data_IF_031537858925
#
_entry.id   IF_031537858925
#
_cell.length_a   1.000
_cell.length_b   1.000
_cell.length_c   1.000
_cell.angle_alpha   90.00
_cell.angle_beta   90.00
_cell.angle_gamma   90.00
#
_symmetry.space_group_name_H-M   'P 1'
#
loop_
_entity.id
_entity.type
_entity.pdbx_description
1 polymer ?
#
# COMPACT_ATOMS: atom_id res chain seq x y z
N UNK A 1 -28.65 13.19 -29.07
CA UNK A 1 -27.83 13.00 -29.98
C UNK A 1 -26.68 12.82 -29.03
N UNK A 2 -25.24 12.14 -29.67
CA UNK A 2 -24.51 11.65 -28.66
C UNK A 2 -23.59 12.28 -28.06
N UNK A 3 -23.20 11.42 -26.75
CA UNK A 3 -21.89 12.38 -26.22
C UNK A 3 -20.94 11.64 -27.16
N UNK A 4 -19.39 12.33 -27.10
CA UNK A 4 -18.31 11.99 -27.62
C UNK A 4 -17.41 11.80 -26.48
N UNK A 5 -16.50 10.82 -26.08
CA UNK A 5 -15.81 10.63 -24.94
C UNK A 5 -14.65 10.63 -25.98
N UNK A 6 -13.91 11.67 -25.42
CA UNK A 6 -12.08 11.49 -25.57
C UNK A 6 -11.49 10.45 -25.05
N UNK A 7 -10.83 9.48 -26.68
CA UNK A 7 -10.12 8.39 -26.07
C UNK A 7 -8.59 8.91 -25.49
N UNK A 8 -8.16 8.80 -24.11
CA UNK A 8 -6.78 9.42 -24.07
C UNK A 8 -6.03 8.11 -24.01
N UNK A 9 -5.38 8.08 -25.29
CA UNK A 9 -4.27 6.88 -25.31
C UNK A 9 -3.35 7.09 -24.78
N UNK A 10 -2.27 6.65 -23.92
CA UNK A 10 -0.79 7.42 -23.41
C UNK A 10 0.26 6.26 -23.87
N UNK A 11 1.20 6.65 -24.75
CA UNK A 11 2.10 6.43 -25.71
C UNK A 11 3.73 5.16 -24.46
N UNK A 12 3.53 4.13 -24.81
CA UNK A 12 4.34 3.29 -24.37
C UNK A 12 6.05 3.50 -24.48
N UNK A 13 6.63 3.77 -23.48
CA UNK A 13 8.28 4.14 -23.90
C UNK A 13 8.76 2.78 -23.01
N UNK A 14 9.88 2.18 -24.26
CA UNK A 14 10.67 1.44 -23.96
C UNK A 14 11.89 1.59 -23.44
N UNK A 15 12.69 0.80 -21.98
CA UNK A 15 14.02 1.53 -21.92
C UNK A 15 14.11 0.03 -21.11
N UNK A 16 15.65 -0.27 -22.02
CA UNK A 16 16.12 -1.13 -21.50
C UNK A 16 17.68 -1.85 -19.99
N UNK A 17 17.14 -2.34 -19.83
CA UNK A 17 17.60 -2.69 -18.81
C UNK A 17 19.47 -3.69 -19.09
N UNK A 18 20.30 -3.00 -18.28
CA UNK A 18 21.84 -3.48 -18.46
C UNK A 18 22.44 -4.26 -16.97
N UNK A 19 22.31 -5.25 -17.24
CA UNK A 19 23.27 -6.22 -16.08
C UNK A 19 24.43 -5.84 -15.62
N UNK A 20 25.31 -5.87 -14.48
CA UNK A 20 26.20 -6.51 -14.28
C UNK A 20 26.04 -6.98 -12.49
N UNK A 21 26.36 -8.00 -11.81
CA UNK A 21 27.58 -8.52 -11.98
C UNK A 21 28.08 -9.10 -10.74
N UNK A 22 27.92 -10.29 -10.55
CA UNK A 22 27.83 -10.77 -8.99
C UNK A 22 29.62 -11.69 -8.58
N UNK A 23 30.43 -10.93 -7.83
CA UNK A 23 31.74 -11.17 -6.90
C UNK A 23 31.14 -11.48 -5.50
N UNK A 24 31.58 -12.91 -5.34
CA UNK A 24 31.87 -13.40 -4.16
C UNK A 24 33.21 -13.52 -3.93
N UNK A 25 33.94 -13.77 -2.04
CA UNK A 25 34.65 -15.16 -2.04
C UNK A 25 34.52 -15.37 -0.34
N UNK A 26 34.91 -16.82 -0.24
CA UNK A 26 34.92 -17.40 0.35
C UNK A 26 35.97 -17.61 1.31
N UNK A 27 36.29 -17.69 2.46
CA UNK A 27 37.36 -18.31 3.12
C UNK A 27 37.09 -18.90 4.61
N UNK A 28 36.98 -20.54 4.79
CA UNK A 28 37.73 -21.11 5.47
C UNK A 28 37.53 -20.87 7.21
N UNK A 29 37.01 -22.29 8.19
CA UNK A 29 36.62 -22.49 9.24
C UNK A 29 37.23 -22.36 10.40
N UNK A 30 37.22 -22.56 11.83
CA UNK A 30 38.14 -23.00 12.69
C UNK A 30 36.75 -24.01 13.85
N UNK A 31 37.25 -24.80 14.53
CA UNK A 31 36.50 -25.64 14.82
C UNK A 31 36.15 -25.19 16.82
N UNK A 32 35.00 -25.20 17.44
CA UNK A 32 34.79 -25.81 18.80
C UNK A 32 34.96 -25.57 20.00
N UNK A 33 34.81 -25.75 21.18
CA UNK A 33 32.96 -26.03 21.35
C UNK A 33 32.77 -25.10 22.96
N UNK A 34 31.50 -25.89 23.07
CA UNK A 34 30.48 -25.89 24.35
C UNK A 34 29.62 -24.76 24.97
N UNK A 35 28.48 -25.03 24.70
CA UNK A 35 27.31 -24.97 25.95
C UNK A 35 26.42 -24.36 25.70
N UNK A 36 24.42 -25.65 26.36
CA UNK A 36 23.78 -25.53 25.94
C UNK A 36 22.77 -24.50 26.95
N UNK A 37 21.82 -24.19 26.48
CA UNK A 37 20.54 -23.67 26.76
C UNK A 37 20.37 -22.51 28.12
N UNK A 38 19.35 -21.71 28.58
CA UNK A 38 17.88 -21.67 27.55
C UNK A 38 17.83 -20.32 27.16
N UNK A 39 16.64 -20.12 26.38
CA UNK A 39 15.87 -18.89 26.37
C UNK A 39 14.87 -19.23 25.41
N UNK A 40 14.20 -20.01 25.44
CA UNK A 40 12.94 -19.86 24.37
C UNK A 40 12.16 -18.39 24.78
N UNK A 41 12.66 -17.45 23.80
CA UNK A 41 11.34 -16.83 23.29
C UNK A 41 10.58 -17.39 22.67
N UNK A 42 9.31 -17.42 23.70
CA UNK A 42 8.19 -17.96 23.41
C UNK A 42 7.12 -16.84 22.83
N UNK A 43 7.24 -17.25 21.44
CA UNK A 43 6.52 -16.59 20.37
C UNK A 43 4.90 -16.60 20.55
N UNK A 44 4.69 -15.75 21.32
CA UNK A 44 3.21 -15.90 21.32
C UNK A 44 2.66 -14.55 20.30
N UNK A 45 2.41 -15.47 19.03
CA UNK A 45 1.84 -15.21 17.75
C UNK A 45 0.14 -15.27 18.63
N UNK A 46 -0.11 -14.24 19.27
CA UNK A 46 -1.83 -13.68 19.32
C UNK A 46 -1.96 -13.99 17.84
N UNK A 47 -3.01 -14.61 17.00
CA UNK A 47 -3.43 -14.53 16.00
C UNK A 47 -4.57 -13.35 16.06
N UNK A 48 -3.75 -12.23 16.19
CA UNK A 48 -4.73 -11.19 15.97
C UNK A 48 -5.43 -11.50 14.73
N UNK A 49 -6.83 -11.62 14.51
CA UNK A 49 -7.48 -11.62 13.09
C UNK A 49 -7.83 -9.66 13.05
N UNK A 50 -7.14 -9.45 12.04
CA UNK A 50 -7.21 -7.75 11.61
C UNK A 50 -8.50 -7.71 10.83
N UNK A 51 -9.58 -7.02 11.08
CA UNK A 51 -10.71 -6.46 9.77
C UNK A 51 -9.57 -6.16 8.73
N UNK A 52 -10.47 -5.83 7.57
CA UNK A 52 -9.63 -5.31 6.33
C UNK A 52 -9.29 -3.43 6.11
N UNK A 53 -10.54 -3.35 7.26
CA UNK A 53 -10.00 -2.02 7.18
C UNK A 53 -8.80 -1.37 8.75
N UNK A 54 -8.87 -2.00 9.33
CA UNK A 54 -7.42 -2.58 10.30
C UNK A 54 -6.23 -2.59 9.52
N UNK A 55 -6.37 -3.92 8.63
CA UNK A 55 -5.12 -4.13 7.85
C UNK A 55 -4.71 -2.64 7.15
N UNK A 56 -5.70 -2.41 6.27
CA UNK A 56 -5.54 -0.87 5.85
C UNK A 56 -4.84 0.54 6.59
N UNK A 57 -5.23 0.27 7.67
CA UNK A 57 -4.94 1.39 8.61
C UNK A 57 -3.47 1.37 9.11
N UNK A 58 -2.99 -0.10 8.94
CA UNK A 58 -1.70 0.12 9.56
C UNK A 58 -0.25 0.74 7.84
N UNK A 59 -1.05 0.71 6.88
CA UNK A 59 -0.46 1.05 5.52
C UNK A 59 -0.48 2.82 5.93
N UNK A 60 -1.04 3.60 6.48
CA UNK A 60 -1.16 4.50 7.09
C UNK A 60 -0.01 5.21 7.87
N UNK A 61 1.34 3.84 8.55
CA UNK A 61 2.03 4.11 9.15
C UNK A 61 3.44 3.63 8.64
N UNK A 62 3.34 3.50 6.72
CA UNK A 62 4.53 3.15 6.37
C UNK A 62 5.48 4.45 5.74
N UNK A 63 6.60 4.93 6.30
CA UNK A 63 7.48 5.96 6.39
C UNK A 63 7.54 6.64 5.05
N UNK A 64 7.91 7.43 5.03
CA UNK A 64 8.40 8.38 3.52
C UNK A 64 6.87 8.23 2.20
N UNK A 65 6.07 8.02 2.48
CA UNK A 65 5.15 7.58 1.51
C UNK A 65 3.55 8.80 1.70
N UNK A 66 4.01 9.62 1.97
CA UNK A 66 3.02 10.72 2.50
C UNK A 66 2.51 11.63 1.53
N UNK A 67 3.56 11.41 -0.01
CA UNK A 67 2.80 12.10 -1.30
C UNK A 67 2.19 11.73 -1.58
N UNK A 68 1.74 10.71 -1.37
CA UNK A 68 0.83 9.30 -2.36
C UNK A 68 -0.57 9.19 -1.59
N UNK A 69 -0.39 9.85 -0.01
CA UNK A 69 -1.80 9.36 0.67
C UNK A 69 -1.91 10.12 1.93
N UNK A 70 -3.11 9.73 2.45
CA UNK A 70 -3.12 11.22 3.96
C UNK A 70 -2.29 10.66 4.82
N UNK A 71 -1.43 11.64 5.23
CA UNK A 71 -0.84 11.45 6.79
C UNK A 71 -1.79 11.23 7.85
N UNK A 72 -1.07 10.86 8.96
CA UNK A 72 -1.91 10.55 9.75
C UNK A 72 -1.82 12.04 10.56
N UNK A 73 -1.62 12.83 10.63
CA UNK A 73 -1.77 14.38 11.05
C UNK A 73 -3.11 15.09 10.33
N UNK A 74 -3.35 14.52 9.18
CA UNK A 74 -4.28 15.12 7.95
C UNK A 74 -5.59 14.09 8.43
N UNK A 75 -5.72 13.12 8.93
CA UNK A 75 -6.57 12.38 9.61
C UNK A 75 -7.19 12.65 10.59
N UNK A 76 -5.92 12.83 11.41
CA UNK A 76 -6.62 13.67 12.78
C UNK A 76 -7.57 15.11 12.80
N UNK A 77 -6.45 15.76 12.16
CA UNK A 77 -7.43 17.25 11.86
C UNK A 77 -8.69 17.29 11.13
N UNK A 78 -8.91 15.91 10.40
CA UNK A 78 -10.26 16.18 9.34
C UNK A 78 -10.30 17.06 8.32
N UNK A 79 -8.41 17.32 7.33
CA UNK A 79 -8.52 17.83 6.58
C UNK A 79 -7.22 17.46 5.89
N UNK A 80 -6.98 17.29 4.23
CA UNK A 80 -5.88 16.95 3.64
C UNK A 80 -5.58 18.36 2.50
N UNK A 81 -4.17 18.23 2.41
CA UNK A 81 -3.83 19.36 1.63
C UNK A 81 -3.36 19.16 -0.09
N UNK A 82 -4.13 19.04 -1.31
CA UNK A 82 -3.93 18.75 -2.53
C UNK A 82 -2.80 19.72 -3.27
N UNK A 83 -1.46 19.44 -3.68
CA UNK A 83 -0.72 20.44 -4.32
C UNK A 83 -1.48 20.89 -6.17
N UNK A 84 -1.62 21.46 -6.32
CA UNK A 84 -2.13 21.94 -7.77
C UNK A 84 -0.58 21.65 -9.15
N UNK A 85 -1.18 21.75 -10.17
CA UNK A 85 0.09 21.40 -11.39
C UNK A 85 0.75 23.15 -11.51
N UNK A 86 -0.07 23.92 -10.99
CA UNK A 86 0.24 25.16 -10.23
C UNK A 86 0.95 25.84 -9.23
N UNK A 87 1.06 24.78 -8.49
CA UNK A 87 1.63 24.94 -7.33
C UNK A 87 1.06 25.32 -6.36
N UNK A 88 -0.43 25.67 -6.62
CA UNK A 88 -1.04 26.29 -5.98
C UNK A 88 -1.76 25.45 -4.67
N UNK A 89 -2.01 25.54 -3.48
CA UNK A 89 -2.31 24.38 -2.31
C UNK A 89 -3.38 24.72 -1.60
N UNK A 90 -4.49 23.66 -1.76
CA UNK A 90 -5.74 23.49 -1.85
C UNK A 90 -5.92 22.56 -0.70
N UNK A 91 -6.89 22.82 0.43
CA UNK A 91 -7.72 22.47 1.84
C UNK A 91 -8.83 21.90 1.67
N UNK A 92 -8.88 20.46 1.92
CA UNK A 92 -10.08 19.83 1.82
C UNK A 92 -10.35 19.15 3.27
N UNK A 93 -11.65 18.82 3.31
CA UNK A 93 -12.12 18.51 4.79
C UNK A 93 -12.38 16.66 4.34
N UNK A 94 -11.67 16.27 5.32
CA UNK A 94 -11.30 14.78 5.38
C UNK A 94 -12.66 14.19 6.55
N UNK A 95 -13.68 14.13 5.45
CA UNK A 95 -14.44 13.14 6.63
C UNK A 95 -14.24 12.00 6.60
N UNK A 96 -14.13 10.94 5.82
CA UNK A 96 -13.82 9.52 5.28
C UNK A 96 -13.03 9.10 4.56
N UNK A 97 -12.26 7.93 4.53
CA UNK A 97 -11.72 7.61 3.78
C UNK A 97 -12.17 6.51 2.76
N UNK A 98 -13.08 6.80 1.17
CA UNK A 98 -13.59 5.33 0.85
C UNK A 98 -12.71 4.53 0.11
N UNK A 99 -12.71 3.18 0.31
CA UNK A 99 -12.04 2.27 0.46
C UNK A 99 -12.77 1.17 -0.98
N UNK A 100 -12.42 1.62 -2.36
CA UNK A 100 -13.26 1.13 -3.78
C UNK A 100 -12.69 -0.16 -3.69
N UNK A 101 -13.02 -1.42 -3.49
CA UNK A 101 -12.33 -2.63 -4.00
C UNK A 101 -12.41 -2.90 -5.54
N UNK A 102 -11.17 -3.40 -5.72
CA UNK A 102 -10.82 -2.91 -7.15
C UNK A 102 -11.05 -4.98 -7.43
N UNK A 103 -11.38 -4.83 -8.43
CA UNK A 103 -12.11 -6.38 -9.53
C UNK A 103 -10.99 -7.00 -9.61
N UNK A 104 -10.74 -8.77 -8.99
CA UNK A 104 -9.85 -9.04 -9.90
C UNK A 104 -9.54 -9.23 -11.20
N UNK A 105 -10.22 -9.24 -12.13
CA UNK A 105 -10.24 -9.31 -13.34
C UNK A 105 -11.31 -8.31 -13.84
N UNK A 106 -10.63 -6.96 -15.38
CA UNK A 106 -11.28 -6.71 -15.80
C UNK A 106 -11.40 -6.67 -17.25
N UNK A 107 -12.71 -7.09 -17.83
CA UNK A 107 -12.52 -7.84 -19.70
C UNK A 107 -12.02 -9.27 -19.94
N UNK A 108 -12.05 -9.82 -18.68
CA UNK A 108 -11.74 -11.46 -18.76
C UNK A 108 -9.56 -11.03 -18.10
N UNK A 109 -8.87 -9.88 -18.25
CA UNK A 109 -8.35 -9.39 -17.79
C UNK A 109 -7.62 -9.58 -16.60
N UNK A 110 -6.66 -10.23 -15.85
CA UNK A 110 -6.25 -10.05 -14.49
C UNK A 110 -5.78 -8.77 -14.44
N UNK A 111 -6.18 -8.47 -13.46
CA UNK A 111 -5.74 -6.93 -12.67
C UNK A 111 -4.62 -7.73 -11.49
N UNK A 112 -3.20 -6.83 -11.70
CA UNK A 112 -2.89 -6.77 -10.62
C UNK A 112 -1.85 -8.40 -10.71
N UNK A 113 -1.69 -8.30 -11.82
CA UNK A 113 -0.99 -10.23 -12.61
C UNK A 113 0.17 -10.14 -11.19
N UNK A 114 0.50 -11.07 -10.56
CA UNK A 114 1.62 -11.63 -9.72
C UNK A 114 1.80 -10.98 -8.38
N UNK A 115 0.57 -10.49 -8.05
CA UNK A 115 0.15 -10.19 -6.98
C UNK A 115 0.27 -11.39 -6.11
N UNK A 116 0.53 -11.67 -4.79
CA UNK A 116 -0.45 -12.78 -3.87
C UNK A 116 -1.68 -12.96 -4.19
N UNK A 117 -1.79 -14.64 -4.08
CA UNK A 117 -3.60 -14.89 -4.63
C UNK A 117 -4.38 -14.37 -3.47
N UNK A 118 -3.91 -14.34 -2.42
CA UNK A 118 -4.99 -13.75 -1.16
C UNK A 118 -5.02 -11.95 -0.84
N UNK A 119 -4.52 -11.36 -1.83
CA UNK A 119 -4.11 -10.09 -1.65
C UNK A 119 -5.45 -9.53 -2.10
N UNK A 120 -6.19 -8.67 -1.78
CA UNK A 120 -7.39 -7.10 -1.85
C UNK A 120 -6.49 -5.92 -2.28
N UNK A 121 -7.19 -5.69 -3.29
CA UNK A 121 -6.54 -4.10 -3.36
C UNK A 121 -7.88 -2.87 -3.60
N UNK A 122 -7.41 -1.98 -3.51
CA UNK A 122 -8.33 -0.97 -2.66
C UNK A 122 -7.85 0.13 -3.06
N UNK A 123 -9.22 1.02 -4.31
CA UNK A 123 -8.39 2.32 -4.10
C UNK A 123 -8.80 3.19 -3.37
N UNK A 124 -7.98 4.56 -3.29
CA UNK A 124 -8.44 5.44 -1.85
C UNK A 124 -9.35 6.30 -2.24
N UNK A 125 -9.85 6.75 -1.83
CA UNK A 125 -10.93 7.92 -2.02
C UNK A 125 -11.01 8.84 -0.49
N UNK A 126 -10.93 10.05 -0.81
CA UNK A 126 -10.85 11.18 -2.35
C UNK A 126 -9.11 11.09 -3.07
N UNK A 127 -8.92 11.32 -3.72
CA UNK A 127 -7.60 11.02 -4.18
C UNK A 127 -7.13 12.44 -4.18
N UNK A 128 -5.73 12.23 -3.50
CA UNK A 128 -4.47 13.11 -3.02
C UNK A 128 -3.96 14.25 -4.07
N UNK A 129 -3.61 13.53 -5.54
CA UNK A 129 -3.44 14.15 -6.56
C UNK A 129 -3.70 13.43 -7.32
N UNK A 130 -3.00 13.94 -8.69
CA UNK A 130 -2.94 13.44 -10.77
C UNK A 130 -2.56 11.85 -10.48
N UNK A 131 -2.97 11.40 -10.12
CA UNK A 131 -2.31 9.71 -9.49
C UNK A 131 -3.79 8.67 -8.47
N UNK A 132 -4.12 7.52 -8.91
CA UNK A 132 -5.00 6.52 -7.77
C UNK A 132 -3.80 5.87 -6.69
N UNK A 133 -4.25 6.17 -5.40
CA UNK A 133 -3.74 5.68 -4.28
C UNK A 133 -4.40 4.15 -4.03
N UNK A 134 -3.50 3.39 -4.38
CA UNK A 134 -4.10 2.11 -4.50
C UNK A 134 -3.45 1.27 -2.88
N UNK A 135 -4.06 0.78 -2.25
CA UNK A 135 -3.73 -0.24 -1.05
C UNK A 135 -4.22 -1.67 -1.14
N UNK A 136 -2.92 -2.73 -1.30
CA UNK A 136 -3.12 -3.81 -1.05
C UNK A 136 -3.29 -4.08 0.28
N UNK A 137 -3.83 -5.28 0.57
CA UNK A 137 -3.66 -6.30 1.87
C UNK A 137 -4.16 -7.59 1.84
N UNK A 138 -2.91 -8.32 2.09
CA UNK A 138 -3.20 -9.57 2.54
C UNK A 138 -2.97 -10.25 4.13
N UNK A 139 -2.60 -11.45 3.51
CA UNK A 139 -2.93 -11.88 5.50
C UNK A 139 -1.35 -11.56 6.31
N UNK A 140 -0.07 -11.93 4.92
CA UNK A 140 1.12 -11.41 5.88
C UNK A 140 1.67 -10.00 5.58
N UNK A 141 1.29 -9.31 4.20
CA UNK A 141 1.62 -7.83 3.69
C UNK A 141 0.67 -6.87 3.64
N UNK A 142 1.00 -5.65 3.40
CA UNK A 142 0.34 -4.30 3.14
C UNK A 142 1.07 -3.67 2.27
N UNK A 143 0.56 -3.15 0.87
CA UNK A 143 1.14 -2.37 -0.09
C UNK A 143 0.74 -0.84 0.01
N UNK A 144 1.09 -0.20 -0.01
CA UNK A 144 0.43 1.57 -0.62
C UNK A 144 1.31 1.99 -1.39
N UNK A 145 0.72 2.62 -2.44
CA UNK A 145 1.31 3.10 -3.65
C UNK A 145 0.64 4.17 -4.30
N UNK A 146 0.87 4.77 -4.96
CA UNK A 146 0.27 6.10 -6.12
C UNK A 146 0.81 5.54 -7.70
N UNK A 147 0.13 5.39 -8.16
CA UNK A 147 -0.11 5.07 -9.85
C UNK A 147 -0.93 5.61 -10.60
N UNK A 148 -0.32 6.23 -11.73
CA UNK A 148 -1.36 6.61 -13.18
C UNK A 148 -1.38 5.48 -13.89
N UNK A 149 -1.12 4.36 -13.99
CA UNK A 149 -1.74 3.23 -14.56
C UNK A 149 -0.18 2.23 -14.36
N UNK A 150 -0.81 1.25 -13.52
CA UNK A 150 -0.44 -0.19 -13.75
C UNK A 150 -0.84 -1.39 -14.34
N UNK A 151 -0.18 -1.85 -15.05
CA UNK A 151 -0.45 -2.84 -16.04
C UNK A 151 0.28 -4.28 -15.10
N UNK A 152 0.16 -4.56 -14.23
CA UNK A 152 1.31 -5.77 -13.29
C UNK A 152 1.62 -5.30 -11.67
N UNK A 153 1.41 -6.17 -10.94
CA UNK A 153 1.58 -5.90 -9.80
C UNK A 153 3.01 -5.54 -9.60
N UNK A 154 4.11 -6.40 -9.89
CA UNK A 154 5.60 -5.41 -10.45
C UNK A 154 5.75 -3.99 -11.25
N UNK A 155 4.39 -3.39 -12.05
CA UNK A 155 4.98 -2.32 -12.67
C UNK A 155 3.95 -1.55 -11.26
N UNK A 156 3.38 -1.81 -10.42
CA UNK A 156 3.11 -1.13 -9.13
C UNK A 156 4.08 -0.77 -8.11
N UNK A 157 4.85 -1.83 -7.75
CA UNK A 157 5.94 -2.00 -7.13
C UNK A 157 6.37 -0.70 -7.11
N UNK A 158 6.87 -0.20 -8.96
CA UNK A 158 7.96 0.87 -9.22
C UNK A 158 7.23 1.83 -8.37
N UNK A 159 6.35 2.15 -8.01
CA UNK A 159 5.61 3.37 -7.25
C UNK A 159 5.28 3.17 -5.53
N UNK A 160 5.01 1.78 -5.16
CA UNK A 160 4.81 1.35 -4.12
C UNK A 160 5.91 1.27 -2.97
N UNK A 161 5.56 0.92 -1.58
CA UNK A 161 5.91 0.32 -0.76
C UNK A 161 5.63 -0.65 0.07
N UNK A 162 5.87 -1.89 0.36
CA UNK A 162 5.53 -3.06 1.11
C UNK A 162 5.93 -3.12 2.38
N UNK A 163 5.27 -3.34 3.19
CA UNK A 163 5.82 -3.90 4.74
C UNK A 163 4.73 -4.76 5.26
N UNK A 164 5.87 -5.40 6.22
CA UNK A 164 4.85 -6.74 6.76
C UNK A 164 4.02 -6.47 7.60
N UNK A 165 2.49 -7.02 8.12
CA UNK A 165 1.49 -6.49 9.02
C UNK A 165 1.95 -6.78 10.04
N UNK A 166 2.55 -7.70 10.58
CA UNK A 166 2.91 -8.37 12.06
C UNK A 166 3.93 -7.53 12.51
N UNK A 167 4.65 -7.09 11.73
CA UNK A 167 5.76 -5.86 12.35
C UNK A 167 5.54 -4.73 12.54
N UNK A 168 4.28 -4.06 11.43
CA UNK A 168 3.69 -2.51 11.53
C UNK A 168 2.30 -3.21 13.19
N UNK A 169 1.87 -4.15 13.10
CA UNK A 169 0.35 -4.45 14.16
C UNK A 169 1.50 -4.03 15.25
N UNK A 170 2.47 -4.91 15.85
CA UNK A 170 3.07 -5.37 17.03
C UNK A 170 3.58 -3.95 17.37
N UNK A 171 4.33 -2.87 16.20
CA UNK A 171 4.99 -1.51 16.75
C UNK A 171 4.13 -0.54 16.75
N UNK A 172 2.18 -0.65 16.25
CA UNK A 172 1.38 0.56 16.43
C UNK A 172 -0.23 -0.11 17.02
N UNK A 173 -0.36 -1.42 17.15
CA UNK A 173 -1.83 -1.95 17.49
C UNK A 173 -2.40 -0.68 19.06
N UNK A 174 -1.61 -0.20 20.09
CA UNK A 174 -1.53 0.70 21.14
C UNK A 174 -1.69 1.94 20.67
N UNK A 175 -1.06 2.08 19.60
CA UNK A 175 -1.28 4.09 18.55
C UNK A 175 -2.78 4.05 18.74
N UNK A 176 -3.59 5.39 19.95
CA UNK A 176 -4.88 5.46 19.21
C UNK A 176 -5.70 5.69 17.88
N UNK A 177 -4.41 6.63 17.23
CA UNK A 177 -4.63 6.99 15.64
C UNK A 177 -4.60 5.08 14.59
N UNK A 178 -4.15 4.24 14.83
CA UNK A 178 -4.45 3.21 14.65
C UNK A 178 -5.81 3.33 14.44
N UNK A 179 -6.92 2.78 15.11
CA UNK A 179 -8.12 2.64 15.40
C UNK A 179 -9.07 3.92 14.71
N UNK A 180 -8.47 4.75 14.62
CA UNK A 180 -9.01 6.17 14.29
C UNK A 180 -9.30 6.33 12.94
N UNK A 181 -8.14 5.72 12.18
CA UNK A 181 -7.94 5.67 10.82
C UNK A 181 -8.56 4.73 10.30
N UNK A 182 -8.86 3.24 11.01
CA UNK A 182 -9.65 2.18 10.76
C UNK A 182 -11.01 2.69 10.43
N UNK A 183 -11.80 3.26 11.26
CA UNK A 183 -12.95 4.44 12.05
C UNK A 183 -14.03 4.99 11.14
N UNK A 184 -12.36 5.60 10.51
CA UNK A 184 -12.85 7.05 9.21
C UNK A 184 -12.83 5.82 8.19
N UNK A 185 -12.86 4.54 7.43
CA UNK A 185 -12.57 4.22 6.40
C UNK A 185 -14.23 3.54 6.29
N UNK A 186 -14.70 3.33 4.58
CA UNK A 186 -16.01 2.81 4.60
C UNK A 186 -15.64 1.88 3.06
N UNK A 187 -15.20 0.69 3.45
CA UNK A 187 -15.21 -0.34 2.14
C UNK A 187 -16.49 -0.85 1.03
N UNK A 188 -16.41 -0.28 -0.12
CA UNK A 188 -17.57 -0.14 -1.25
C UNK A 188 -16.76 -1.70 -2.26
N UNK A 189 -18.07 -1.76 -3.21
CA UNK A 189 -17.39 -2.41 -4.55
C UNK A 189 -17.62 -1.12 -5.89
N UNK A 190 -17.91 -0.21 -5.41
CA UNK A 190 -18.29 0.64 -6.69
C UNK A 190 -17.65 2.18 -6.28
N UNK A 191 -17.34 3.03 -6.94
CA UNK A 191 -17.31 4.34 -7.11
C UNK A 191 -18.29 5.19 -6.92
N UNK A 192 -18.35 5.55 -5.42
CA UNK A 192 -19.35 6.66 -5.17
C UNK A 192 -19.60 7.61 -6.74
N UNK A 193 -21.11 8.00 -6.07
CA UNK A 193 -21.66 8.78 -7.47
C UNK A 193 -21.37 10.40 -7.49
#
# INVERSE_FOLDING_TARGET
>A
MMRKYSKYTVPLIIVSTMSLGVMAPSIDAKVMPSSAEPSQVTTAKANVQLTQQQKVALAYYIQGYDQYTFTRSEIQKGKYTVQWMNGEKHVYPLKQITLVKQPKQIDNVETMKGAPKDMVFYQVLPAKGNFATIVGVSHSQVVIGGTQSASSYKDFLKGAKVQNISTLYQQYHKDAMFQQIANKMVITTTFPK
#
